data_IF_731607493939
#
_entry.id   IF_731607493939
#
_cell.length_a   1.000
_cell.length_b   1.000
_cell.length_c   1.000
_cell.angle_alpha   90.00
_cell.angle_beta   90.00
_cell.angle_gamma   90.00
#
_symmetry.space_group_name_H-M   'P 1'
#
loop_
_entity.id
_entity.type
_entity.pdbx_description
1 polymer ?
#
# COMPACT_ATOMS: atom_id res chain seq x y z
N UNK A 1 -23.68 0.27 0.08
CA UNK A 1 -22.83 0.90 -0.55
C UNK A 1 -21.44 0.52 -1.05
N UNK A 2 -21.43 1.12 -2.38
CA UNK A 2 -19.64 0.63 -3.18
C UNK A 2 -18.56 1.43 -2.65
N UNK A 3 -18.10 0.95 -1.64
CA UNK A 3 -16.63 1.75 -1.31
C UNK A 3 -15.52 1.67 -2.93
N UNK A 4 -15.26 2.87 -3.25
CA UNK A 4 -13.88 2.90 -3.64
C UNK A 4 -12.84 2.67 -2.90
N UNK A 5 -11.42 2.59 -3.21
CA UNK A 5 -10.24 2.44 -2.39
C UNK A 5 -9.54 3.85 -3.09
N UNK A 6 -9.49 4.99 -2.28
CA UNK A 6 -9.09 6.35 -2.79
C UNK A 6 -7.25 5.92 -3.47
N UNK A 7 -6.91 6.54 -4.40
CA UNK A 7 -5.01 6.72 -4.43
C UNK A 7 -4.68 7.46 -3.33
N UNK A 8 -3.33 7.02 -2.98
CA UNK A 8 -2.23 7.64 -1.57
C UNK A 8 -1.21 7.64 -2.79
N UNK A 9 -0.66 8.60 -1.86
CA UNK A 9 1.06 9.57 -2.53
C UNK A 9 1.65 8.71 -1.46
N UNK A 10 3.23 8.53 -1.64
CA UNK A 10 4.00 8.26 -0.67
C UNK A 10 4.52 9.54 -0.30
N UNK A 11 5.62 9.87 0.51
CA UNK A 11 6.44 11.18 0.97
C UNK A 11 7.20 12.02 0.70
N UNK A 12 7.60 11.21 -1.17
CA UNK A 12 7.76 12.00 -2.24
C UNK A 12 7.01 13.04 -3.33
N UNK A 13 5.65 12.64 -2.79
CA UNK A 13 4.52 12.86 -3.89
C UNK A 13 4.36 11.72 -4.91
N UNK A 14 5.15 10.44 -5.21
CA UNK A 14 4.57 9.82 -6.04
C UNK A 14 3.91 8.78 -5.53
N UNK A 15 2.75 8.70 -6.93
CA UNK A 15 1.59 7.97 -6.73
C UNK A 15 1.73 6.08 -6.05
N UNK A 16 1.50 5.71 -5.75
CA UNK A 16 1.49 4.45 -4.65
C UNK A 16 0.87 3.53 -5.93
N UNK A 17 1.50 2.67 -5.93
CA UNK A 17 0.46 1.23 -6.68
C UNK A 17 0.98 -0.04 -6.28
N UNK A 18 0.35 -0.65 -7.05
CA UNK A 18 0.10 -2.24 -6.71
C UNK A 18 1.50 -2.93 -6.45
N UNK A 19 2.01 -3.90 -5.72
CA UNK A 19 3.14 -4.51 -5.33
C UNK A 19 4.16 -3.19 -4.71
N UNK A 20 4.32 -2.17 -5.17
CA UNK A 20 4.52 -1.37 -4.29
C UNK A 20 5.35 -1.95 -2.79
N UNK A 21 6.43 -1.89 -2.28
CA UNK A 21 7.08 -2.04 -0.89
C UNK A 21 7.25 -0.95 -0.36
N UNK A 22 6.45 -0.49 1.05
CA UNK A 22 6.30 0.42 1.72
C UNK A 22 7.31 0.24 2.37
N UNK A 23 7.63 1.42 3.17
CA UNK A 23 8.09 1.43 4.49
C UNK A 23 7.57 2.78 5.38
N UNK A 24 7.31 2.59 7.01
CA UNK A 24 6.86 3.55 7.51
C UNK A 24 7.72 4.46 8.37
N UNK A 25 7.45 5.75 7.59
CA UNK A 25 9.11 6.35 8.21
C UNK A 25 9.46 6.75 9.60
N UNK A 26 8.31 6.57 10.50
CA UNK A 26 8.36 6.95 11.90
C UNK A 26 8.61 5.32 12.85
N UNK A 27 8.04 4.49 11.88
CA UNK A 27 8.07 2.82 12.86
C UNK A 27 8.97 2.09 12.00
N UNK A 28 9.78 2.62 10.71
CA UNK A 28 10.46 1.54 9.80
C UNK A 28 9.62 0.12 9.64
N UNK A 29 8.28 0.18 9.99
CA UNK A 29 7.67 -1.10 9.24
C UNK A 29 6.82 -1.20 8.18
N UNK A 30 8.03 -2.29 7.20
CA UNK A 30 7.37 -2.72 5.54
C UNK A 30 6.39 -3.48 5.56
N UNK A 31 5.73 -3.02 4.46
CA UNK A 31 4.45 -3.36 3.82
C UNK A 31 4.60 -3.57 2.21
N UNK A 32 3.85 -4.49 1.88
CA UNK A 32 3.56 -4.73 0.39
C UNK A 32 1.99 -4.48 0.29
N UNK A 33 1.83 -3.35 -1.49
CA UNK A 33 0.52 -3.03 -1.82
C UNK A 33 0.14 -4.46 -2.78
N UNK A 34 -1.19 -4.90 -2.16
CA UNK A 34 -1.77 -5.71 -3.03
C UNK A 34 -3.05 -5.53 -3.22
N UNK A 35 -3.67 -5.92 -4.08
CA UNK A 35 -5.14 -5.85 -4.66
C UNK A 35 -5.88 -6.67 -3.76
N UNK A 36 -6.73 -6.63 -2.84
CA UNK A 36 -7.83 -7.11 -2.11
C UNK A 36 -9.17 -7.01 -2.54
N UNK A 37 -10.05 -7.67 -1.96
CA UNK A 37 -11.45 -7.61 -1.43
C UNK A 37 -12.20 -8.35 -0.49
N UNK A 38 -13.56 -7.72 0.05
CA UNK A 38 -13.54 -8.40 1.10
C UNK A 38 -15.13 -8.73 0.40
N UNK A 39 -15.91 -9.54 1.74
CA UNK A 39 -17.36 -9.89 1.76
C UNK A 39 -18.16 -9.01 1.61
N UNK A 40 -18.30 -7.60 1.52
CA UNK A 40 -19.48 -6.64 1.63
C UNK A 40 -18.98 -5.96 -0.31
N UNK A 41 -18.23 -6.60 -0.54
CA UNK A 41 -17.91 -6.26 -2.18
C UNK A 41 -16.95 -5.15 -2.60
N UNK A 42 -16.38 -4.48 -1.77
CA UNK A 42 -15.16 -3.77 -1.75
C UNK A 42 -14.05 -4.28 -2.23
N UNK A 43 -13.49 -3.98 -3.38
CA UNK A 43 -12.30 -4.05 -3.62
C UNK A 43 -11.34 -3.31 -4.13
N UNK A 44 -9.89 -2.97 -3.56
CA UNK A 44 -8.73 -2.14 -4.46
C UNK A 44 -7.54 -2.18 -3.35
N UNK A 45 -6.56 -1.25 -3.46
CA UNK A 45 -5.64 -1.27 -2.63
C UNK A 45 -5.82 -1.22 -1.57
N UNK A 46 -4.35 -2.38 -0.58
CA UNK A 46 -4.44 -2.66 0.50
C UNK A 46 -2.97 -2.57 0.52
N UNK A 47 -2.94 -2.75 1.86
CA UNK A 47 -1.28 -2.67 2.45
C UNK A 47 -1.44 -4.33 3.33
N UNK A 48 -0.52 -5.18 2.84
CA UNK A 48 -0.21 -6.38 3.87
C UNK A 48 1.17 -6.35 4.01
N UNK A 49 1.66 -6.58 5.53
CA UNK A 49 2.51 -7.73 5.94
C UNK A 49 2.04 -8.69 6.76
N UNK A 50 2.35 -9.63 6.68
CA UNK A 50 2.50 -11.25 7.34
C UNK A 50 2.99 -11.53 8.40
N UNK A 51 3.90 -10.93 8.40
CA UNK A 51 5.05 -11.03 9.61
C UNK A 51 4.33 -10.51 10.77
N UNK A 52 4.05 -8.70 10.33
CA UNK A 52 3.58 -8.18 11.57
C UNK A 52 2.06 -8.08 12.09
N UNK A 53 1.12 -9.33 10.87
CA UNK A 53 -0.03 -9.18 11.43
C UNK A 53 -0.75 -7.63 10.61
N UNK A 54 -0.17 -7.13 9.22
CA UNK A 54 -0.74 -6.21 8.81
C UNK A 54 -1.32 -6.25 7.71
N UNK A 55 -3.02 -5.52 8.05
CA UNK A 55 -3.80 -6.02 6.52
C UNK A 55 -4.69 -5.16 6.80
N UNK A 56 -4.82 -3.74 5.74
CA UNK A 56 -5.51 -2.95 5.97
C UNK A 56 -5.27 -2.51 4.53
N UNK A 57 -6.89 -1.32 4.37
CA UNK A 57 -6.56 -1.08 2.73
C UNK A 57 -5.98 0.47 2.78
N UNK A 58 -5.42 0.51 1.68
CA UNK A 58 -4.38 1.59 1.41
C UNK A 58 -5.02 3.24 1.39
N UNK A 59 -6.18 2.79 1.42
CA UNK A 59 -7.21 4.78 1.59
C UNK A 59 -6.91 5.05 3.29
N UNK A 60 -6.89 4.36 4.19
CA UNK A 60 -6.82 4.82 5.69
C UNK A 60 -5.99 5.42 6.04
N UNK A 61 -4.41 5.29 5.44
CA UNK A 61 -3.47 5.89 5.36
C UNK A 61 -3.76 7.13 5.07
N UNK A 62 -3.21 8.55 5.65
CA UNK A 62 -3.20 9.56 4.76
C UNK A 62 -1.78 9.54 3.41
N UNK A 63 -1.52 10.55 2.74
CA UNK A 63 -0.48 10.39 2.06
C UNK A 63 0.43 11.02 2.91
N UNK A 64 2.09 10.70 2.10
CA UNK A 64 2.99 11.18 2.83
C UNK A 64 3.85 10.09 4.34
N UNK A 65 2.32 9.34 5.07
CA UNK A 65 3.11 8.38 5.64
C UNK A 65 4.51 7.30 5.19
N UNK A 66 4.39 7.17 3.56
CA UNK A 66 4.76 5.88 3.06
C UNK A 66 5.88 6.48 2.68
N UNK A 67 7.05 5.78 2.67
CA UNK A 67 7.85 5.67 1.76
C UNK A 67 7.90 4.86 0.43
N UNK A 68 7.71 4.82 -0.57
CA UNK A 68 8.41 3.73 -1.38
C UNK A 68 9.48 3.45 -1.82
N UNK A 69 9.90 2.06 -1.54
CA UNK A 69 11.09 1.43 -1.17
C UNK A 69 11.44 0.50 -2.72
N UNK A 70 10.88 0.22 -3.19
CA UNK A 70 10.88 -0.64 -4.50
C UNK A 70 9.60 -1.06 -4.83
N UNK A 71 9.49 -1.93 -6.20
CA UNK A 71 8.09 -2.21 -6.37
C UNK A 71 9.26 -4.17 -6.45
N UNK A 72 7.64 -5.52 -6.01
CA UNK A 72 7.74 -6.58 -5.60
C UNK A 72 8.02 -7.10 -6.91
N UNK A 73 7.25 -6.43 -8.37
CA UNK A 73 6.75 -7.28 -9.69
C UNK A 73 8.17 -7.00 -10.27
N UNK A 74 9.20 -6.01 -10.18
CA UNK A 74 10.34 -5.70 -11.18
C UNK A 74 11.60 -5.82 -10.58
N UNK A 75 12.09 -6.54 -11.49
CA UNK A 75 13.50 -7.06 -11.60
C UNK A 75 13.81 -5.81 -11.72
N UNK A 76 14.81 -4.81 -10.98
CA UNK A 76 15.14 -3.52 -10.94
C UNK A 76 15.21 -3.12 -12.65
N UNK A 77 14.28 -1.93 -13.10
CA UNK A 77 14.44 -0.88 -14.05
C UNK A 77 16.13 -0.27 -13.46
N UNK A 78 16.87 -0.93 -14.24
CA UNK A 78 18.49 -0.16 -14.64
C UNK A 78 18.28 1.38 -15.32
#
# INVERSE_FOLDING_TARGET
MSKTIEDRYDSNGQLIKLHDVLKDEETGEMVLVVYASNKSGVRGLAVENKMAGIRDWLDVYPDGVWTIVGNAETVAQQ
#
